data_IF_374678436770
#
_entry.id   IF_374678436770
#
_cell.length_a   1.000
_cell.length_b   1.000
_cell.length_c   1.000
_cell.angle_alpha   90.00
_cell.angle_beta   90.00
_cell.angle_gamma   90.00
#
_symmetry.space_group_name_H-M   'P 1'
#
loop_
_entity.id
_entity.type
_entity.pdbx_description
1 polymer ?
#
# COMPACT_ATOMS: atom_id res chain seq x y z
N UNK A 1 -2.22 9.21 -17.23
CA UNK A 1 -2.90 9.06 -16.15
C UNK A 1 -3.78 7.73 -15.93
N UNK A 2 -3.23 6.51 -14.92
CA UNK A 2 -3.30 5.12 -15.13
C UNK A 2 -4.78 5.17 -14.49
N UNK A 3 -5.68 4.36 -15.81
CA UNK A 3 -7.03 4.68 -15.26
C UNK A 3 -6.95 3.92 -14.45
N UNK A 4 -7.64 3.55 -13.21
CA UNK A 4 -7.35 2.75 -11.85
C UNK A 4 -8.99 1.50 -12.04
N UNK A 5 -8.96 1.01 -13.33
CA UNK A 5 -10.35 -0.13 -13.57
C UNK A 5 -10.18 -0.91 -13.00
N UNK A 6 -9.29 -1.50 -12.68
CA UNK A 6 -9.32 -2.50 -11.75
C UNK A 6 -8.45 -2.31 -10.32
N UNK A 7 -8.65 -1.58 -9.29
CA UNK A 7 -8.45 -2.08 -7.98
C UNK A 7 -9.76 -2.51 -7.00
N UNK A 8 -9.24 -3.54 -5.57
CA UNK A 8 -10.58 -3.84 -5.16
C UNK A 8 -10.30 -2.74 -4.11
N UNK A 9 -11.49 -2.61 -3.40
CA UNK A 9 -11.56 -1.48 -2.21
C UNK A 9 -10.52 -1.52 -1.52
N UNK A 10 -9.89 -2.82 -1.04
CA UNK A 10 -9.11 -3.36 -0.33
C UNK A 10 -7.99 -2.90 -0.19
N UNK A 11 -7.68 -2.72 -1.76
CA UNK A 11 -6.36 -2.21 -1.99
C UNK A 11 -6.48 -0.96 -2.18
N UNK A 12 -7.44 -0.05 -2.50
CA UNK A 12 -7.28 1.43 -2.77
C UNK A 12 -7.43 1.82 -1.17
N UNK A 13 -8.09 1.24 0.08
CA UNK A 13 -8.06 1.65 1.63
C UNK A 13 -5.94 1.67 2.03
N UNK A 14 -5.33 0.67 1.02
CA UNK A 14 -4.25 0.16 1.75
C UNK A 14 -3.42 1.40 0.85
N UNK A 15 -3.52 1.77 -0.22
CA UNK A 15 -2.92 2.85 -0.87
C UNK A 15 -3.68 4.25 -0.49
N UNK A 16 -4.77 4.08 0.25
CA UNK A 16 -5.41 5.50 0.72
C UNK A 16 -4.21 5.86 2.04
N UNK A 17 -4.20 4.58 2.81
CA UNK A 17 -3.31 4.62 4.46
C UNK A 17 -2.28 4.94 3.80
N UNK A 18 -1.53 4.26 2.93
CA UNK A 18 0.10 4.41 2.72
C UNK A 18 0.32 5.91 3.00
N UNK A 19 -1.01 6.77 1.62
CA UNK A 19 -0.99 7.77 1.16
C UNK A 19 -0.96 9.17 1.99
N UNK A 20 -2.20 8.83 3.48
CA UNK A 20 -2.37 9.62 4.61
C UNK A 20 -0.79 9.69 5.54
N UNK A 21 -0.32 8.47 5.39
CA UNK A 21 1.04 8.36 6.52
C UNK A 21 2.22 9.18 5.77
N UNK A 22 2.55 9.00 5.18
CA UNK A 22 3.28 9.87 4.10
C UNK A 22 3.25 11.28 4.25
N UNK A 23 2.16 11.91 4.01
CA UNK A 23 1.70 12.95 3.98
C UNK A 23 1.73 13.73 5.44
N UNK A 24 1.26 12.57 6.67
CA UNK A 24 1.27 12.93 8.09
C UNK A 24 2.32 13.17 8.53
N UNK A 25 3.30 12.33 8.44
CA UNK A 25 4.59 11.36 9.01
C UNK A 25 5.64 11.65 8.47
N UNK A 26 5.81 11.51 6.87
CA UNK A 26 6.83 12.06 6.27
C UNK A 26 7.21 10.88 5.77
N UNK A 27 6.61 9.61 6.03
CA UNK A 27 7.21 8.25 5.49
C UNK A 27 6.35 7.35 5.58
N UNK A 28 6.17 6.48 4.82
CA UNK A 28 5.30 5.02 4.60
C UNK A 28 5.14 4.19 5.85
N UNK A 29 4.13 3.65 5.92
CA UNK A 29 3.52 2.91 7.09
C UNK A 29 4.70 1.72 6.71
N UNK A 30 4.94 0.57 7.65
CA UNK A 30 5.59 -0.82 7.77
C UNK A 30 4.49 -1.69 7.59
N UNK A 31 4.42 -2.94 7.16
CA UNK A 31 3.78 -4.01 7.16
C UNK A 31 2.72 -4.62 8.04
N UNK A 32 3.25 -3.85 9.32
CA UNK A 32 2.69 -4.43 10.30
C UNK A 32 1.40 -3.16 10.92
N UNK A 33 2.04 -2.19 10.40
CA UNK A 33 0.98 -0.79 10.73
C UNK A 33 0.06 -0.98 9.52
N UNK A 34 0.27 -1.18 8.10
CA UNK A 34 -0.74 -1.60 7.16
C UNK A 34 -1.76 -2.96 7.76
N UNK A 35 -1.12 -3.51 7.80
CA UNK A 35 -1.92 -4.93 8.60
C UNK A 35 -2.89 -4.95 9.64
N UNK A 36 -2.65 -4.05 10.63
CA UNK A 36 -3.40 -3.82 11.83
C UNK A 36 -4.53 -2.08 10.88
N UNK A 37 -4.15 -1.41 10.28
CA UNK A 37 -4.55 -0.83 9.51
C UNK A 37 -6.29 -1.34 8.94
N UNK A 38 -6.18 -2.19 8.07
CA UNK A 38 -6.49 -2.86 7.23
C UNK A 38 -7.34 -4.27 7.67
N UNK A 39 -6.98 -4.58 8.86
CA UNK A 39 -7.40 -5.87 9.56
C UNK A 39 -6.75 -7.24 9.00
N UNK A 40 -5.34 -6.55 8.40
CA UNK A 40 -4.90 -8.18 7.68
C UNK A 40 -3.76 -8.77 9.35
N UNK A 41 -4.23 -9.75 9.66
CA UNK A 41 -3.57 -10.58 10.84
C UNK A 41 -2.03 -11.65 10.28
N UNK A 42 -1.97 -11.73 8.89
CA UNK A 42 -0.41 -11.92 8.48
C UNK A 42 0.28 -11.40 7.62
N UNK A 43 1.39 -10.68 8.05
CA UNK A 43 2.42 -9.92 7.33
C UNK A 43 1.97 -10.42 5.70
N UNK A 44 2.22 -11.81 5.86
CA UNK A 44 2.63 -12.23 4.42
C UNK A 44 1.10 -11.96 3.63
N UNK A 45 -0.19 -11.64 4.14
CA UNK A 45 -1.13 -11.11 3.32
C UNK A 45 -1.14 -9.92 2.95
N UNK A 46 -0.48 -9.14 3.84
CA UNK A 46 -0.32 -7.90 3.21
C UNK A 46 0.64 -8.04 2.39
N UNK A 47 2.00 -8.48 2.01
CA UNK A 47 2.94 -8.43 1.24
C UNK A 47 1.86 -9.24 -0.08
N UNK A 48 1.29 -10.08 0.03
CA UNK A 48 0.29 -10.23 -1.42
C UNK A 48 0.20 -8.98 -2.25
N UNK A 49 -0.83 -8.27 -0.62
CA UNK A 49 -1.77 -6.99 -1.69
C UNK A 49 -0.90 -6.00 -2.05
N UNK A 50 0.29 -5.83 -1.82
CA UNK A 50 1.31 -4.54 -1.87
C UNK A 50 1.76 -5.05 -3.23
N UNK A 51 1.98 -6.54 -3.02
CA UNK A 51 2.69 -6.78 -4.90
C UNK A 51 1.62 -6.67 -5.90
N UNK A 52 0.82 -6.50 -5.37
CA UNK A 52 -1.01 -6.19 -6.74
C UNK A 52 -0.29 -5.13 -6.65
N UNK A 53 -0.64 -4.15 -5.61
CA UNK A 53 -0.68 -2.94 -5.86
C UNK A 53 0.19 -2.74 -7.04
N UNK A 54 1.96 -3.11 -6.64
CA UNK A 54 2.93 -2.28 -7.47
C UNK A 54 2.46 -3.20 -8.63
N UNK A 55 1.88 -4.07 -8.91
CA UNK A 55 1.99 -3.93 -10.22
C UNK A 55 0.93 -3.46 -10.93
N UNK A 56 0.13 -3.07 -10.48
CA UNK A 56 -1.20 -1.82 -11.22
C UNK A 56 -0.23 -0.85 -11.37
N UNK A 57 1.05 -0.35 -10.59
CA UNK A 57 1.90 1.05 -11.11
C UNK A 57 1.48 2.12 -10.13
N UNK A 58 0.54 1.71 -8.81
CA UNK A 58 0.00 2.65 -8.10
C UNK A 58 1.35 2.84 -6.44
N UNK A 59 2.03 1.61 -6.73
CA UNK A 59 3.30 1.77 -5.67
C UNK A 59 5.10 1.54 -6.12
N UNK A 60 5.86 2.26 -5.78
CA UNK A 60 7.04 1.44 -5.83
C UNK A 60 7.64 1.13 -4.44
N UNK A 61 8.42 -0.30 -4.58
CA UNK A 61 9.00 -0.52 -3.88
C UNK A 61 10.50 -0.62 -3.80
N UNK A 62 11.70 0.01 -3.40
CA UNK A 62 12.51 0.53 -3.48
C UNK A 62 13.33 0.14 -2.68
N UNK A 63 13.99 -1.21 -2.35
CA UNK A 63 15.09 -1.56 -1.19
C UNK A 63 14.28 -1.35 -0.07
N UNK A 64 13.06 -1.91 0.35
CA UNK A 64 12.75 -1.50 1.71
C UNK A 64 11.82 -0.48 2.15
N UNK A 65 12.05 0.86 1.00
CA UNK A 65 11.07 2.28 1.03
C UNK A 65 9.75 2.46 -0.08
N UNK A 66 8.66 2.51 0.29
CA UNK A 66 7.38 2.44 -0.08
C UNK A 66 7.66 4.42 -0.51
N UNK A 67 7.60 4.22 -2.61
CA UNK A 67 7.06 5.47 -2.92
C UNK A 67 6.03 5.30 -3.99
N UNK A 68 5.48 6.80 -3.97
CA UNK A 68 4.27 6.94 -4.82
C UNK A 68 4.98 7.41 -5.92
N UNK A 69 4.36 6.72 -7.57
CA UNK A 69 4.51 7.13 -8.48
C UNK A 69 3.72 8.64 -9.08
#
# INVERSE_FOLDING_TARGET
MYRVDHITPRQERIVTFIREQIAEYGMPPTVRQIGEAIGLRSPASVHYQLSRIERLGLIVREGGRLRLT
#
